data_IF_871182711005
#
_entry.id   IF_871182711005
#
_cell.length_a   1.000
_cell.length_b   1.000
_cell.length_c   1.000
_cell.angle_alpha   90.00
_cell.angle_beta   90.00
_cell.angle_gamma   90.00
#
_symmetry.space_group_name_H-M   'P 1'
#
loop_
_entity.id
_entity.type
_entity.pdbx_description
1 polymer ?
#
# COMPACT_ATOMS: atom_id res chain seq x y z
N UNK A 1 18.19 -17.41 12.63
CA UNK A 1 16.96 -17.63 13.43
C UNK A 1 16.14 -16.46 13.57
N UNK A 2 15.23 -16.76 13.06
CA UNK A 2 14.08 -15.33 13.43
C UNK A 2 13.34 -15.68 15.19
N UNK A 3 13.68 -14.92 15.57
CA UNK A 3 12.98 -15.47 17.22
C UNK A 3 11.51 -15.09 17.23
N UNK A 4 10.35 -15.71 17.92
CA UNK A 4 8.90 -15.60 18.37
C UNK A 4 8.94 -14.12 18.40
N UNK A 5 7.95 -14.09 17.20
CA UNK A 5 7.24 -12.53 17.98
C UNK A 5 6.96 -12.40 19.64
N UNK A 6 7.09 -11.23 20.27
CA UNK A 6 7.09 -10.86 21.74
C UNK A 6 4.83 -11.28 21.85
N UNK A 7 4.77 -11.52 22.81
CA UNK A 7 3.56 -11.89 23.34
C UNK A 7 2.34 -10.67 23.13
N UNK A 8 3.00 -10.16 23.13
CA UNK A 8 2.61 -8.44 22.76
C UNK A 8 3.28 -7.48 22.40
N UNK A 9 2.64 -7.00 21.10
CA UNK A 9 2.88 -5.99 20.21
C UNK A 9 2.50 -4.78 20.27
N UNK A 10 2.80 -3.60 20.65
CA UNK A 10 2.62 -2.40 20.50
C UNK A 10 2.43 -2.01 19.17
N UNK A 11 1.66 -1.00 18.85
CA UNK A 11 1.43 -0.15 17.36
C UNK A 11 1.33 1.29 17.85
N UNK A 12 2.48 1.54 18.43
CA UNK A 12 2.63 2.97 19.13
C UNK A 12 3.62 3.87 18.28
N UNK A 13 3.88 5.32 18.23
CA UNK A 13 4.26 6.37 17.64
C UNK A 13 6.22 5.84 17.44
N UNK A 14 5.98 5.35 18.75
CA UNK A 14 7.73 4.90 18.85
C UNK A 14 8.18 3.39 17.58
N UNK A 15 7.36 2.69 17.56
CA UNK A 15 7.58 1.67 16.52
C UNK A 15 6.96 2.72 15.01
N UNK A 16 6.01 3.66 14.74
CA UNK A 16 5.96 4.04 13.27
C UNK A 16 7.35 4.71 13.23
N UNK A 17 7.53 5.67 13.99
CA UNK A 17 8.82 6.59 13.75
C UNK A 17 10.44 5.61 13.74
N UNK A 18 10.33 4.39 14.27
CA UNK A 18 11.52 3.99 13.90
C UNK A 18 11.40 3.62 12.50
N UNK A 19 10.25 2.37 12.62
CA UNK A 19 10.16 2.02 10.71
C UNK A 19 9.91 2.72 9.43
N UNK A 20 9.16 3.86 10.00
CA UNK A 20 9.61 4.92 8.70
C UNK A 20 10.92 5.87 8.77
N UNK A 21 12.20 5.85 9.68
CA UNK A 21 13.08 6.10 9.60
C UNK A 21 14.28 5.16 8.46
N UNK A 22 13.89 3.52 8.67
CA UNK A 22 14.36 2.84 8.08
C UNK A 22 13.63 2.41 6.86
N UNK A 23 12.57 3.34 6.27
CA UNK A 23 11.72 3.11 5.10
C UNK A 23 12.85 3.59 4.20
N UNK A 24 12.80 5.38 4.66
CA UNK A 24 13.23 6.45 4.36
C UNK A 24 14.44 5.96 3.51
N UNK A 25 15.03 5.54 4.56
CA UNK A 25 17.09 4.98 4.33
C UNK A 25 16.91 3.54 3.36
N UNK A 26 15.72 3.33 2.48
CA UNK A 26 15.84 2.43 1.59
C UNK A 26 15.37 2.66 0.32
N UNK A 27 16.15 2.05 -0.75
CA UNK A 27 15.96 2.92 -2.09
C UNK A 27 14.88 2.33 -2.54
N UNK A 28 13.93 1.85 -2.07
CA UNK A 28 12.32 1.29 -2.08
C UNK A 28 11.21 2.55 -1.86
N UNK A 29 12.16 3.02 -0.70
CA UNK A 29 11.18 4.28 0.06
C UNK A 29 10.20 3.64 0.89
N UNK A 30 10.07 2.20 1.15
CA UNK A 30 9.46 1.59 1.79
C UNK A 30 10.13 0.52 2.96
N UNK A 31 9.47 0.10 4.22
CA UNK A 31 9.81 -0.69 4.78
C UNK A 31 8.59 -1.53 5.39
N UNK A 32 8.62 -3.09 5.34
CA UNK A 32 7.53 -3.72 6.14
C UNK A 32 7.85 -4.57 7.42
N UNK A 33 7.17 -4.51 8.57
CA UNK A 33 7.78 -4.73 9.73
C UNK A 33 6.15 -6.01 10.30
N UNK A 34 7.10 -6.76 10.33
CA UNK A 34 6.48 -7.91 10.03
C UNK A 34 5.36 -8.25 11.97
N UNK A 35 4.31 -8.68 11.82
CA UNK A 35 3.86 -8.95 13.36
C UNK A 35 3.55 -10.25 13.45
N UNK A 36 3.80 -11.06 12.38
CA UNK A 36 3.42 -12.41 12.36
C UNK A 36 4.57 -13.41 12.08
N UNK A 37 4.96 -14.62 12.05
CA UNK A 37 5.99 -15.42 11.34
C UNK A 37 5.44 -16.34 10.20
N UNK A 38 6.35 -16.49 9.85
CA UNK A 38 6.21 -16.34 7.93
C UNK A 38 5.33 -17.92 7.98
N UNK A 39 5.02 -19.08 8.55
CA UNK A 39 4.21 -20.12 8.45
C UNK A 39 2.97 -19.95 9.14
N UNK A 40 2.59 -18.13 9.92
CA UNK A 40 1.44 -18.02 10.11
C UNK A 40 0.17 -18.30 9.42
N UNK A 41 -1.23 -18.75 9.27
CA UNK A 41 -2.42 -18.83 8.74
C UNK A 41 -2.82 -17.21 7.79
N UNK A 42 -2.62 -16.39 9.19
CA UNK A 42 -2.72 -14.97 8.77
C UNK A 42 -1.59 -13.94 8.54
N UNK A 43 -1.09 -13.54 7.65
CA UNK A 43 0.05 -12.36 7.76
C UNK A 43 -0.24 -11.12 8.09
N UNK A 44 0.16 -10.54 8.93
CA UNK A 44 -0.27 -9.10 9.90
C UNK A 44 1.29 -8.21 9.54
N UNK A 45 1.33 -6.95 9.21
CA UNK A 45 2.35 -6.68 9.01
C UNK A 45 2.33 -5.20 8.78
N UNK A 46 3.07 -4.23 8.90
CA UNK A 46 2.96 -2.48 8.74
C UNK A 46 3.49 -2.50 7.47
N UNK A 47 3.20 -2.00 6.71
CA UNK A 47 3.76 -1.23 5.58
C UNK A 47 4.17 0.67 5.82
N UNK A 48 5.46 0.72 5.74
CA UNK A 48 5.70 2.07 5.91
C UNK A 48 5.97 2.12 4.57
N UNK A 49 5.41 3.62 3.62
CA UNK A 49 6.04 4.23 2.59
C UNK A 49 5.77 5.60 2.53
N UNK A 50 7.12 6.17 1.98
CA UNK A 50 7.24 7.45 1.86
C UNK A 50 6.92 7.63 0.45
N UNK A 51 6.66 8.79 0.09
CA UNK A 51 6.10 9.89 -1.34
C UNK A 51 7.38 8.96 -2.50
N UNK A 52 6.79 8.23 -3.43
CA UNK A 52 8.00 7.79 -4.82
C UNK A 52 7.96 6.31 -4.18
N UNK A 53 7.40 5.77 -3.71
CA UNK A 53 7.37 4.71 -3.32
C UNK A 53 6.76 3.82 -4.07
N UNK A 54 7.51 3.04 -5.01
CA UNK A 54 6.56 1.78 -6.62
C UNK A 54 6.21 0.80 -6.02
N UNK A 55 4.94 0.62 -6.22
CA UNK A 55 4.21 -0.84 -5.86
C UNK A 55 3.97 -1.27 -7.18
N UNK A 56 4.26 -2.31 -7.67
CA UNK A 56 4.30 -3.04 -9.27
C UNK A 56 2.76 -3.14 -8.87
N UNK A 57 1.97 -3.18 -10.33
CA UNK A 57 0.63 -3.62 -9.83
C UNK A 57 0.47 -5.19 -9.86
N UNK A 58 -0.18 -5.70 -9.47
CA UNK A 58 -0.59 -7.22 -8.77
C UNK A 58 -1.94 -7.36 -7.87
N UNK A 59 -2.10 -8.61 -7.95
CA UNK A 59 -3.23 -9.25 -7.10
C UNK A 59 -2.61 -10.76 -6.74
N UNK A 60 -3.18 -10.76 -5.88
CA UNK A 60 -3.09 -12.74 -5.14
C UNK A 60 -3.78 -13.41 -4.99
N UNK A 61 -3.76 -14.28 -5.78
CA UNK A 61 -3.95 -15.73 -5.91
C UNK A 61 -3.95 -17.11 -5.13
N UNK A 62 -4.94 -17.69 -4.35
CA UNK A 62 -4.44 -18.40 -3.79
C UNK A 62 -5.19 -20.33 -3.88
N UNK A 63 -4.52 -21.08 -3.74
CA UNK A 63 -4.51 -22.61 -3.59
C UNK A 63 -5.97 -22.35 -3.34
N UNK A 64 -6.42 -22.12 -2.80
CA UNK A 64 -8.12 -22.15 -2.54
C UNK A 64 -9.53 -20.98 -3.29
N UNK A 65 -9.41 -21.31 -4.09
CA UNK A 65 -10.22 -19.86 -4.47
C UNK A 65 -11.01 -19.59 -3.68
N UNK A 66 -11.43 -18.02 -3.87
CA UNK A 66 -12.41 -17.49 -2.69
C UNK A 66 -12.47 -17.26 -1.28
N UNK A 67 -11.27 -17.81 -0.44
CA UNK A 67 -10.71 -17.45 0.70
C UNK A 67 -9.44 -16.72 0.54
N UNK A 68 -8.94 -15.95 -0.44
CA UNK A 68 -7.98 -15.10 -0.32
C UNK A 68 -8.80 -13.49 -0.10
N UNK A 69 -8.21 -12.59 0.38
CA UNK A 69 -8.53 -11.19 1.07
C UNK A 69 -7.50 -10.70 1.48
N UNK A 70 -7.14 -9.40 1.13
CA UNK A 70 -6.54 -7.87 2.03
C UNK A 70 -7.13 -7.11 1.92
N UNK A 71 -6.81 -6.64 3.44
CA UNK A 71 -7.73 -5.82 4.54
C UNK A 71 -6.30 -4.94 4.44
N UNK A 72 -6.69 -3.51 3.97
CA UNK A 72 -5.76 -2.39 4.55
C UNK A 72 -6.52 -1.30 5.51
N UNK A 73 -5.45 -0.71 6.74
CA UNK A 73 -6.09 0.12 7.76
C UNK A 73 -4.70 0.84 7.48
N UNK A 74 -4.82 2.17 7.47
CA UNK A 74 -4.30 3.12 7.68
C UNK A 74 -3.88 3.87 8.76
N UNK A 75 -3.00 4.07 9.31
CA UNK A 75 -2.48 4.00 11.03
C UNK A 75 -2.35 5.64 11.17
N UNK A 76 -1.33 6.12 10.21
CA UNK A 76 -0.91 7.47 9.86
C UNK A 76 -0.39 7.64 8.64
N UNK A 77 -1.06 9.00 8.40
CA UNK A 77 -0.54 9.78 7.25
C UNK A 77 -2.06 9.25 5.98
N UNK A 78 -1.32 9.51 4.81
CA UNK A 78 -2.58 8.98 3.97
C UNK A 78 -1.56 7.72 2.44
N UNK A 79 -2.92 7.35 1.87
CA UNK A 79 -2.19 6.04 1.09
C UNK A 79 -3.14 6.23 -0.18
N UNK A 80 -3.01 6.37 -1.03
CA UNK A 80 -3.94 6.31 -2.57
C UNK A 80 -3.61 4.75 -3.08
N UNK A 81 -4.81 4.02 -2.83
CA UNK A 81 -5.22 2.98 -3.75
C UNK A 81 -5.91 3.01 -4.71
N UNK A 82 -5.06 1.89 -5.82
CA UNK A 82 -5.33 1.86 -7.60
C UNK A 82 -5.95 0.81 -7.63
N UNK A 83 -7.02 0.61 -8.43
CA UNK A 83 -7.63 -0.51 -8.68
C UNK A 83 -7.38 -0.21 -9.97
N UNK A 84 -7.01 -1.66 -10.78
CA UNK A 84 -6.84 -1.97 -12.24
C UNK A 84 -7.46 -3.39 -13.28
N UNK A 85 -7.60 -2.60 -14.68
CA UNK A 85 -8.34 -3.98 -15.11
C UNK A 85 -7.05 -4.89 -15.56
N UNK A 86 -7.43 -5.72 -16.51
CA UNK A 86 -6.60 -6.56 -16.82
C UNK A 86 -5.46 -6.11 -17.86
N UNK A 87 -6.09 -4.83 -18.50
CA UNK A 87 -5.24 -3.88 -19.36
C UNK A 87 -4.50 -2.98 -19.19
N UNK A 88 -4.63 -3.04 -17.97
CA UNK A 88 -3.53 -2.04 -16.62
C UNK A 88 -3.99 -0.66 -16.65
N UNK A 89 -5.26 -0.65 -17.08
CA UNK A 89 -6.28 1.08 -16.95
C UNK A 89 -6.82 0.81 -15.79
N UNK A 90 -6.69 2.48 -14.94
CA UNK A 90 -7.11 1.79 -13.57
C UNK A 90 -8.62 2.66 -13.37
N UNK A 91 -8.94 1.52 -13.13
CA UNK A 91 -10.84 1.75 -12.98
C UNK A 91 -11.54 2.43 -11.91
N UNK A 92 -10.56 2.04 -10.34
CA UNK A 92 -10.84 2.67 -9.78
C UNK A 92 -9.76 3.38 -8.39
N UNK A 93 -10.00 4.43 -7.79
CA UNK A 93 -9.55 4.98 -6.66
C UNK A 93 -9.73 5.54 -5.21
N UNK A 94 -9.17 4.87 -4.37
CA UNK A 94 -9.62 4.90 -3.20
C UNK A 94 -8.45 6.01 -2.22
N UNK A 95 -8.57 7.34 -1.91
CA UNK A 95 -7.90 7.72 -0.74
C UNK A 95 -8.51 7.46 0.70
N UNK A 96 -7.11 6.30 1.09
CA UNK A 96 -7.43 6.06 2.71
C UNK A 96 -6.49 7.04 3.34
N UNK A 97 -7.02 7.46 4.40
CA UNK A 97 -6.09 8.33 5.67
C UNK A 97 -6.44 8.51 6.68
N UNK A 98 -5.52 7.97 7.70
CA UNK A 98 -5.77 7.86 9.11
C UNK A 98 -6.68 9.40 9.95
N UNK A 99 -6.73 10.60 9.41
CA UNK A 99 -7.53 11.21 9.78
C UNK A 99 -8.94 11.35 8.77
N UNK A 100 -9.13 10.54 7.55
CA UNK A 100 -9.72 10.74 6.88
C UNK A 100 -11.30 9.97 7.32
N UNK A 101 -12.30 10.27 6.01
CA UNK A 101 -13.49 9.59 6.18
C UNK A 101 -12.95 8.17 5.73
N UNK A 102 -12.57 7.77 5.26
CA UNK A 102 -12.01 6.27 4.70
C UNK A 102 -10.48 6.01 5.18
N UNK A 103 -11.02 4.90 6.07
CA UNK A 103 -9.37 4.51 7.17
C UNK A 103 -8.85 3.49 6.43
N UNK A 104 -9.93 2.39 6.08
CA UNK A 104 -9.33 0.97 5.86
C UNK A 104 -10.24 0.32 4.46
N UNK A 105 -10.20 -0.84 3.96
CA UNK A 105 -10.77 -0.89 2.70
C UNK A 105 -10.32 -2.86 2.80
N UNK A 106 -11.48 -3.43 2.33
CA UNK A 106 -10.99 -5.11 2.39
C UNK A 106 -10.71 -5.40 0.76
N UNK A 107 -10.22 -6.04 0.15
CA UNK A 107 -10.37 -6.45 -1.07
C UNK A 107 -10.41 -8.24 -1.13
N UNK A 108 -11.24 -8.36 -2.41
CA UNK A 108 -11.21 -10.33 -2.43
C UNK A 108 -9.70 -9.94 -3.35
N UNK A 109 -9.77 -11.41 -3.28
CA UNK A 109 -9.18 -12.53 -4.26
C UNK A 109 -9.15 -12.20 -5.43
N UNK A 110 -7.93 -12.26 -6.31
CA UNK A 110 -7.79 -11.76 -7.39
C UNK A 110 -8.12 -10.61 -7.85
N UNK A 111 -8.09 -9.37 -7.10
CA UNK A 111 -8.59 -7.37 -7.57
C UNK A 111 -7.02 -7.04 -7.57
N UNK A 112 -6.82 -6.43 -8.85
CA UNK A 112 -5.40 -6.20 -9.68
C UNK A 112 -5.27 -5.15 -9.00
N UNK A 113 -4.55 -4.68 -8.57
CA UNK A 113 -4.40 -3.34 -7.36
C UNK A 113 -2.88 -2.60 -7.08
N UNK A 114 -2.15 -1.52 -6.78
CA UNK A 114 -1.27 -0.85 -6.49
C UNK A 114 -1.61 0.40 -5.74
N UNK A 115 -0.33 0.43 -4.77
CA UNK A 115 -0.57 1.60 -3.69
C UNK A 115 0.56 2.88 -4.50
N UNK A 116 0.10 3.56 -3.83
CA UNK A 116 0.91 4.98 -3.44
C UNK A 116 0.85 5.89 -2.46
N UNK A 117 2.19 6.45 -1.47
CA UNK A 117 1.84 6.57 -0.34
C UNK A 117 1.65 8.49 -0.84
N UNK A 118 0.97 9.13 0.02
CA UNK A 118 0.36 9.84 -0.43
C UNK A 118 1.21 11.27 0.55
N UNK A 119 1.32 10.73 2.00
CA UNK A 119 2.08 11.43 2.98
C UNK A 119 3.61 11.17 3.11
N UNK A 120 4.52 11.83 3.67
CA UNK A 120 5.24 11.03 4.43
C UNK A 120 5.17 10.75 5.61
N UNK A 121 6.17 9.16 5.74
CA UNK A 121 5.98 8.21 6.67
C UNK A 121 4.54 7.46 7.11
N UNK A 122 3.80 7.36 5.51
CA UNK A 122 2.75 6.45 6.17
C UNK A 122 2.56 5.33 6.25
N UNK A 123 1.69 4.56 7.52
CA UNK A 123 1.59 3.50 8.23
C UNK A 123 0.22 2.98 7.73
N UNK A 124 0.09 1.69 7.06
CA UNK A 124 -0.70 0.89 6.99
C UNK A 124 -0.01 -0.15 7.56
N UNK A 125 -1.46 -0.68 8.21
CA UNK A 125 -1.73 -2.52 8.54
C UNK A 125 -2.21 -3.10 7.45
N UNK A 126 -1.57 -4.29 7.05
CA UNK A 126 -2.28 -4.80 6.11
C UNK A 126 -2.14 -6.27 6.35
N UNK A 127 -3.55 -6.79 6.37
CA UNK A 127 -4.03 -7.98 6.90
C UNK A 127 -4.47 -8.96 5.70
N UNK A 128 -3.71 -10.14 5.16
CA UNK A 128 -4.18 -11.05 4.24
C UNK A 128 -3.59 -12.53 4.89
N UNK A 129 -4.59 -13.16 4.37
CA UNK A 129 -4.37 -14.92 3.64
C UNK A 129 -2.59 -15.04 4.23
N UNK A 130 -2.34 -16.06 4.87
CA UNK A 130 -1.16 -16.70 4.74
C UNK A 130 -1.73 -18.09 5.08
N UNK A 131 -0.30 -18.70 5.05
CA UNK A 131 0.95 -18.43 4.79
C UNK A 131 1.76 -18.34 4.02
N UNK A 132 3.35 -17.24 4.13
CA UNK A 132 3.34 -16.92 3.04
C UNK A 132 4.51 -17.51 2.53
N UNK A 133 4.20 -17.31 0.88
CA UNK A 133 4.59 -18.12 -0.43
C UNK A 133 5.68 -17.27 -0.93
N UNK A 134 7.03 -16.82 -1.05
CA UNK A 134 7.86 -16.15 -2.12
C UNK A 134 7.52 -16.31 -3.34
N UNK A 135 6.97 -17.70 -3.98
CA UNK A 135 6.83 -17.90 -5.36
C UNK A 135 5.82 -17.93 -5.97
N UNK A 136 4.65 -17.77 -4.97
CA UNK A 136 2.97 -17.45 -5.53
C UNK A 136 2.47 -16.26 -4.58
N UNK A 137 2.96 -15.63 -4.14
CA UNK A 137 2.56 -14.36 -3.32
C UNK A 137 1.61 -12.94 -3.81
N UNK A 138 2.76 -12.52 -4.93
CA UNK A 138 2.42 -12.23 -6.13
C UNK A 138 1.94 -12.45 -7.11
N UNK A 139 1.03 -12.19 -8.08
CA UNK A 139 1.20 -12.59 -9.92
C UNK A 139 0.82 -10.96 -9.99
N UNK A 140 1.97 -10.07 -11.12
CA UNK A 140 1.97 -9.70 -11.19
C UNK A 140 1.53 -9.06 -12.35
N UNK A 141 0.53 -7.92 -12.50
CA UNK A 141 0.08 -7.53 -14.22
C UNK A 141 1.49 -7.10 -15.07
N UNK A 142 1.69 -7.60 -16.21
CA UNK A 142 2.07 -7.79 -17.27
C UNK A 142 2.28 -5.99 -17.51
N UNK A 143 3.31 -5.41 -18.62
CA UNK A 143 3.27 -4.32 -19.00
C UNK A 143 4.06 -3.14 -18.07
N UNK A 144 4.41 -3.35 -16.75
CA UNK A 144 4.49 -2.49 -15.99
C UNK A 144 6.06 -2.55 -15.78
N UNK A 145 6.71 -1.72 -15.46
CA UNK A 145 8.17 -1.08 -15.33
C UNK A 145 8.64 -1.91 -13.78
N UNK A 146 9.54 -2.13 -13.77
CA UNK A 146 10.32 -3.28 -12.99
C UNK A 146 10.80 -2.01 -11.93
N UNK A 147 10.76 -2.67 -10.50
CA UNK A 147 10.95 -1.53 -9.50
C UNK A 147 12.11 -1.36 -9.57
N UNK A 148 12.51 -0.05 -9.19
CA UNK A 148 13.61 0.45 -9.08
C UNK A 148 14.32 1.27 -10.86
N UNK A 149 13.48 1.42 -11.46
CA UNK A 149 13.61 2.18 -12.85
C UNK A 149 13.22 3.38 -12.88
N UNK A 150 13.56 3.92 -13.57
CA UNK A 150 13.33 5.71 -13.76
C UNK A 150 12.23 5.25 -14.31
N UNK A 151 11.20 4.36 -15.04
CA UNK A 151 9.97 4.51 -15.74
C UNK A 151 9.53 3.92 -14.17
N UNK A 152 9.45 3.41 -13.81
CA UNK A 152 8.68 2.98 -12.15
C UNK A 152 8.52 4.13 -11.33
N UNK A 153 9.30 5.26 -11.22
CA UNK A 153 9.22 6.28 -10.56
C UNK A 153 8.41 7.42 -11.59
N UNK A 154 8.54 7.51 -12.78
CA UNK A 154 7.78 7.70 -13.56
C UNK A 154 6.25 7.59 -13.16
N UNK A 155 6.03 6.32 -13.45
CA UNK A 155 4.49 5.70 -13.00
C UNK A 155 3.89 5.89 -11.84
N UNK A 156 4.86 5.99 -10.38
CA UNK A 156 4.13 6.08 -9.42
C UNK A 156 3.60 7.84 -9.36
N UNK A 157 4.38 8.38 -9.78
CA UNK A 157 4.28 10.16 -9.82
C UNK A 157 2.90 10.14 -10.79
N UNK A 158 3.02 9.66 -11.76
CA UNK A 158 1.65 9.82 -13.03
C UNK A 158 -0.02 9.18 -11.78
N UNK A 159 0.35 7.84 -10.62
CA UNK A 159 -0.57 7.76 -9.86
C UNK A 159 -1.02 8.51 -8.71
N UNK A 160 0.21 9.12 -7.89
CA UNK A 160 0.34 9.72 -6.90
C UNK A 160 -0.90 11.06 -7.45
N UNK A 161 -0.24 12.06 -8.64
CA UNK A 161 -1.07 13.09 -8.79
C UNK A 161 -2.47 13.15 -9.35
N UNK A 162 -2.97 11.49 -9.42
CA UNK A 162 -4.29 11.41 -9.55
C UNK A 162 -4.96 11.81 -8.84
N UNK A 163 -4.44 11.52 -7.56
CA UNK A 163 -4.58 11.96 -5.75
C UNK A 163 -4.55 13.69 -5.51
N UNK A 164 -3.95 14.26 -6.23
CA UNK A 164 -4.19 15.76 -5.95
C UNK A 164 -5.35 16.39 -6.32
N UNK A 165 -5.81 16.75 -5.31
CA UNK A 165 -7.28 18.07 -4.78
C UNK A 165 -6.80 19.02 -6.05
N UNK A 166 -7.84 18.89 -7.09
CA UNK A 166 -8.19 19.84 -7.50
C UNK A 166 -8.37 20.75 -6.85
N UNK A 167 -7.45 22.13 -6.67
CA UNK A 167 -7.94 23.41 -5.66
C UNK A 167 -9.18 23.81 -6.69
N UNK A 168 -10.17 24.49 -6.51
CA UNK A 168 -11.37 24.67 -6.53
C UNK A 168 -11.11 26.20 -7.15
N UNK A 169 -10.96 26.69 -8.59
CA UNK A 169 -10.77 27.63 -8.82
C UNK A 169 -11.57 28.85 -7.87
N UNK A 170 -11.01 29.39 -7.17
CA UNK A 170 -12.02 30.85 -6.53
C UNK A 170 -12.25 31.58 -7.87
N UNK A 171 -13.93 31.62 -8.28
CA UNK A 171 -14.47 32.22 -9.20
C UNK A 171 -14.27 33.56 -9.18
N UNK A 172 -14.43 34.43 -10.02
CA UNK A 172 -13.94 35.51 -9.84
C UNK A 172 -15.45 36.16 -9.73
N UNK A 173 -15.85 37.05 -8.74
CA UNK A 173 -17.20 37.19 -7.98
C UNK A 173 -17.21 38.32 -9.61
N UNK A 174 -18.11 38.50 -10.76
CA UNK A 174 -18.04 39.61 -11.07
C UNK A 174 -18.89 40.57 -10.27
N UNK A 175 -18.54 41.83 -10.36
CA UNK A 175 -18.97 43.15 -9.84
C UNK A 175 -20.00 43.13 -10.58
N UNK A 176 -21.50 43.86 -10.42
CA UNK A 176 -22.18 44.59 -11.13
C UNK A 176 -23.25 45.32 -9.80
#
# INVERSE_FOLDING_TARGET
MTSDPPSLQRLDQELFDRVAAEARALPRLRRNHNLHREPDPVQRFLNVMQPGTYVRPHRHLRSRPGAGFECFVVLQGAIGLLLLDPDGQVVQRERLAAAGPLRGIQLAEGILHTLVALEPDSVMLEIKEGPYEPTADKDFLPGFPAEGSDEAQEQERRWRAQFATVRPTVGETAAS
#
